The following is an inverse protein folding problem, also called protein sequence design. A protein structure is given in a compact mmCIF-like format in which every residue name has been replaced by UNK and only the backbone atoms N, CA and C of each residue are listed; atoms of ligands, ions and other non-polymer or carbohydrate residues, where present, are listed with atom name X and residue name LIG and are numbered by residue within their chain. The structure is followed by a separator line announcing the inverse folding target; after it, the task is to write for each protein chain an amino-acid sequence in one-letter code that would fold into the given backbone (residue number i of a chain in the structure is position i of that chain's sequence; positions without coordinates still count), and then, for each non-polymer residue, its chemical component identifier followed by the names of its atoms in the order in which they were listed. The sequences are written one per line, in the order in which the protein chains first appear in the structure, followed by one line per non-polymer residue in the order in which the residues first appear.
data_IF_319142311687
#
_entry.id   IF_319142311687
#
_cell.length_a   1.000
_cell.length_b   1.000
_cell.length_c   1.000
_cell.angle_alpha   90.00
_cell.angle_beta   90.00
_cell.angle_gamma   90.00
#
_symmetry.space_group_name_H-M   'P 1'
#
loop_
_entity.id
_entity.type
_entity.pdbx_description
1 polymer ?
#
# COMPACT_ATOMS: atom_id res chain seq x y z
N UNK A 1 -19.76 16.15 18.45
CA UNK A 1 -18.87 15.80 16.85
C UNK A 1 -17.70 15.32 16.99
N UNK A 2 -16.92 15.23 18.15
CA UNK A 2 -15.91 14.87 17.79
C UNK A 2 -15.36 13.08 18.43
N UNK A 3 -16.41 12.81 19.34
CA UNK A 3 -16.43 11.09 19.63
C UNK A 3 -17.29 10.47 18.57
N UNK A 4 -18.43 11.34 17.95
CA UNK A 4 -19.15 10.18 16.41
C UNK A 4 -17.92 10.41 15.44
N UNK A 5 -17.06 11.18 15.05
CA UNK A 5 -15.65 10.94 14.25
C UNK A 5 -15.01 9.81 14.51
N UNK A 6 -14.30 10.09 15.83
CA UNK A 6 -13.78 8.81 16.34
C UNK A 6 -14.39 7.40 16.09
N UNK A 7 -15.82 7.47 16.51
CA UNK A 7 -16.22 6.46 16.49
C UNK A 7 -16.79 5.66 14.95
N UNK A 8 -16.69 6.50 13.83
CA UNK A 8 -16.52 5.86 12.92
C UNK A 8 -15.42 5.69 11.63
N UNK A 9 -13.99 6.89 12.01
CA UNK A 9 -12.55 6.03 11.32
C UNK A 9 -12.54 4.44 11.88
N UNK A 10 -12.72 4.09 13.17
CA UNK A 10 -11.80 3.08 13.33
C UNK A 10 -12.80 1.48 12.49
N UNK A 11 -14.16 1.64 12.52
CA UNK A 11 -15.16 0.75 11.65
C UNK A 11 -14.49 1.08 10.55
N UNK A 12 -14.18 1.84 9.63
CA UNK A 12 -13.51 2.45 8.05
C UNK A 12 -12.46 1.48 7.83
N UNK A 13 -11.22 2.11 8.99
CA UNK A 13 -10.36 1.03 9.11
C UNK A 13 -10.58 -0.15 9.36
N UNK A 14 -11.49 -0.93 10.12
CA UNK A 14 -11.81 -2.11 9.81
C UNK A 14 -11.81 -2.78 8.85
N UNK A 15 -13.36 -2.35 8.10
CA UNK A 15 -13.67 -2.92 6.86
C UNK A 15 -12.98 -2.48 5.71
N UNK A 16 -12.15 -1.49 5.50
CA UNK A 16 -10.89 -1.36 4.73
C UNK A 16 -10.00 -2.66 4.52
N UNK A 17 -9.21 -2.93 5.70
CA UNK A 17 -8.81 -3.75 6.11
C UNK A 17 -9.40 -5.52 6.20
N UNK A 18 -10.45 -5.64 6.03
CA UNK A 18 -11.19 -6.65 6.34
C UNK A 18 -11.33 -7.50 4.46
N UNK A 19 -12.25 -5.95 4.09
CA UNK A 19 -12.30 -5.97 2.20
C UNK A 19 -11.36 -6.33 1.95
N UNK A 20 -9.93 -6.01 2.03
CA UNK A 20 -8.15 -5.90 1.59
C UNK A 20 -7.95 -7.65 1.46
N UNK A 21 -8.11 -7.85 2.82
CA UNK A 21 -7.87 -9.54 3.19
C UNK A 21 -8.20 -10.57 2.23
N UNK A 22 -10.00 -10.24 2.36
CA UNK A 22 -11.04 -10.95 1.80
C UNK A 22 -10.73 -10.84 0.21
N UNK A 23 -10.61 -9.76 -0.63
CA UNK A 23 -10.02 -9.82 -1.61
C UNK A 23 -8.43 -10.41 -2.07
N UNK A 24 -7.28 -10.06 -1.17
CA UNK A 24 -6.27 -10.97 -1.51
C UNK A 24 -6.02 -12.91 -1.29
N UNK A 25 -6.96 -12.97 -0.36
CA UNK A 25 -7.76 -14.53 -0.54
C UNK A 25 -8.11 -14.99 -1.89
N UNK A 26 -8.75 -14.29 -2.34
CA UNK A 26 -9.46 -14.59 -4.20
C UNK A 26 -8.20 -14.67 -4.87
N UNK A 27 -6.80 -14.28 -4.78
CA UNK A 27 -6.05 -13.82 -5.56
C UNK A 27 -4.87 -15.52 -5.78
N UNK A 28 -4.06 -15.14 -7.00
CA UNK A 28 -3.57 -16.65 -7.97
C UNK A 28 -1.98 -16.41 -6.82
N UNK A 29 -1.98 -15.86 -6.11
CA UNK A 29 -1.18 -15.83 -5.28
C UNK A 29 -1.32 -14.34 -3.84
N UNK A 30 -1.78 -15.07 -3.08
CA UNK A 30 -2.82 -14.80 -1.90
C UNK A 30 -2.10 -14.04 -0.74
N UNK A 31 -0.65 -15.48 -0.33
CA UNK A 31 0.28 -14.68 0.89
C UNK A 31 0.93 -13.02 0.17
N UNK A 32 1.71 -13.42 -0.67
CA UNK A 32 2.07 -12.28 -1.51
C UNK A 32 1.40 -11.12 -1.76
N UNK A 33 0.38 -10.83 -2.24
CA UNK A 33 -0.86 -10.00 -2.08
C UNK A 33 -0.88 -9.64 -0.69
N UNK A 34 -1.37 -10.08 0.24
CA UNK A 34 -1.37 -10.36 1.85
C UNK A 34 0.01 -9.60 2.48
N UNK A 35 1.31 -10.07 2.40
CA UNK A 35 2.25 -9.52 2.72
C UNK A 35 2.71 -8.20 2.27
N UNK A 36 2.16 -7.67 0.97
CA UNK A 36 2.79 -6.33 0.45
C UNK A 36 1.87 -5.20 1.05
N UNK A 37 0.28 -5.57 1.47
CA UNK A 37 -0.81 -5.13 1.66
C UNK A 37 -0.37 -4.60 3.18
N UNK A 38 -0.38 -5.70 3.82
CA UNK A 38 0.25 -5.60 5.05
C UNK A 38 1.28 -4.95 5.45
N UNK A 39 2.96 -5.33 4.68
CA UNK A 39 3.58 -4.31 4.82
C UNK A 39 3.78 -2.69 4.52
N UNK A 40 2.94 -2.64 3.63
CA UNK A 40 2.74 -1.16 3.83
C UNK A 40 1.83 -0.49 4.66
N UNK A 41 0.60 -1.32 5.62
CA UNK A 41 0.20 -0.42 6.52
C UNK A 41 0.88 -0.79 7.23
N UNK A 42 1.51 -1.60 7.92
CA UNK A 42 2.48 -1.47 9.38
C UNK A 42 3.88 -0.71 9.06
N UNK A 43 4.41 -0.86 7.71
CA UNK A 43 5.80 0.96 7.97
C UNK A 43 4.92 1.65 7.78
N UNK A 44 4.40 2.07 7.31
CA UNK A 44 3.64 3.76 7.29
C UNK A 44 2.98 3.61 8.67
N UNK A 45 1.99 2.97 9.47
CA UNK A 45 2.15 3.24 10.82
C UNK A 45 3.14 3.25 11.86
N UNK A 46 4.55 2.49 11.65
CA UNK A 46 5.44 2.76 12.16
C UNK A 46 6.46 3.96 12.03
N UNK A 47 6.20 4.09 10.91
CA UNK A 47 7.36 5.29 10.52
C UNK A 47 6.49 6.76 10.81
N UNK A 48 5.39 6.63 10.97
CA UNK A 48 3.97 7.99 11.25
C UNK A 48 4.59 7.63 12.97
N UNK A 49 4.75 6.75 14.00
CA UNK A 49 4.84 6.79 14.84
C UNK A 49 6.41 7.53 15.02
N UNK A 50 7.25 6.86 14.44
CA UNK A 50 8.97 7.26 14.69
C UNK A 50 8.94 8.87 14.02
N UNK A 51 8.54 9.13 13.11
CA UNK A 51 8.63 10.39 12.85
C UNK A 51 8.22 11.57 13.84
N UNK A 52 6.91 11.48 14.32
CA UNK A 52 6.08 11.78 15.78
C UNK A 52 7.39 11.88 16.64
N UNK A 53 7.91 10.96 17.11
CA UNK A 53 9.00 11.13 18.08
C UNK A 53 10.40 11.94 18.03
N UNK A 54 10.66 11.50 16.71
CA UNK A 54 11.76 11.87 16.10
C UNK A 54 11.78 13.48 15.94
N UNK A 55 10.71 14.25 15.57
CA UNK A 55 10.41 16.04 14.59
C UNK A 55 9.75 16.41 15.60
N UNK A 56 10.61 17.45 16.91
CA UNK A 56 10.28 17.60 17.68
C UNK A 56 9.64 19.15 17.07
N UNK A 57 7.84 19.70 17.57
CA UNK A 57 7.79 20.19 16.77
C UNK A 57 7.61 22.09 18.10
N UNK A 58 7.64 23.33 17.34
CA UNK A 58 7.45 23.89 18.26
C UNK A 58 6.00 24.46 18.26
N UNK A 59 6.06 24.95 19.79
CA UNK A 59 4.80 25.21 20.26
C UNK A 59 3.97 26.96 19.82
N UNK A 60 3.57 26.90 18.48
CA UNK A 60 3.51 28.55 17.98
C UNK A 60 2.44 29.18 18.55
N UNK A 61 1.80 28.70 19.42
CA UNK A 61 0.07 28.93 19.50
C UNK A 61 0.05 28.58 20.68
N UNK A 62 -1.18 29.16 21.71
CA UNK A 62 -1.32 29.17 22.98
C UNK A 62 -2.58 28.69 23.37
N UNK A 63 -3.17 27.47 22.04
CA UNK A 63 -4.31 26.78 21.82
C UNK A 63 -3.21 25.20 22.01
N UNK A 64 -4.01 24.36 22.87
CA UNK A 64 -3.85 23.39 23.76
C UNK A 64 -4.04 22.38 23.19
N UNK A 65 -2.39 22.27 21.95
CA UNK A 65 -2.37 21.17 21.18
C UNK A 65 -0.67 20.86 21.84
N UNK A 66 -0.73 19.64 23.04
CA UNK A 66 0.08 19.72 24.09
C UNK A 66 1.23 18.51 23.70
N UNK A 67 0.86 18.02 22.60
CA UNK A 67 1.57 17.09 21.85
C UNK A 67 2.17 16.97 20.25
N UNK A 68 3.25 16.51 19.94
CA UNK A 68 3.23 16.62 18.51
C UNK A 68 2.27 15.67 17.77
N UNK A 69 1.81 16.36 16.52
CA UNK A 69 0.66 16.51 16.02
C UNK A 69 1.02 15.35 14.68
N UNK A 70 1.85 15.96 14.35
CA UNK A 70 3.12 15.73 13.14
C UNK A 70 3.42 14.23 13.28
N UNK A 71 3.19 13.25 12.03
CA UNK A 71 2.05 13.38 10.98
C UNK A 71 0.86 13.31 11.81
N UNK A 72 -0.25 13.04 10.52
CA UNK A 72 -1.12 12.59 11.53
C UNK A 72 -1.61 11.37 11.44
N UNK A 73 -2.04 10.57 12.59
CA UNK A 73 -1.90 8.67 12.60
C UNK A 73 -3.35 8.47 12.22
N UNK A 74 -4.68 9.62 12.45
CA UNK A 74 -5.99 9.22 11.49
C UNK A 74 -5.82 8.68 10.06
N UNK A 75 -5.06 9.81 9.52
CA UNK A 75 -5.12 10.04 7.93
C UNK A 75 -3.79 8.88 7.76
N UNK A 76 -2.48 8.78 8.20
CA UNK A 76 -1.56 7.57 7.63
C UNK A 76 -2.43 6.28 8.04
N UNK A 77 -3.39 5.85 9.03
CA UNK A 77 -4.15 4.57 9.25
C UNK A 77 -5.08 4.57 7.94
N UNK A 78 -6.14 5.65 7.74
CA UNK A 78 -7.02 5.30 6.35
C UNK A 78 -6.53 5.73 5.47
N UNK A 79 -5.55 6.08 5.25
CA UNK A 79 -4.88 6.39 3.35
C UNK A 79 -3.99 5.33 3.41
N UNK A 80 -3.17 4.22 4.36
CA UNK A 80 -2.68 3.12 4.15
C UNK A 80 -3.35 1.59 3.94
N UNK A 81 -4.90 2.13 4.98
CA UNK A 81 -5.61 1.31 5.04
C UNK A 81 -6.59 0.78 3.10
N UNK A 82 -6.39 2.61 2.31
CA UNK A 82 -6.69 2.65 1.62
C UNK A 82 -6.08 1.71 -0.13
N UNK A 83 -4.85 2.16 0.57
CA UNK A 83 -3.18 1.90 -0.10
C UNK A 83 -3.10 0.32 -0.82
N UNK A 84 -3.65 -0.40 0.58
CA UNK A 84 -3.90 -2.12 0.99
C UNK A 84 -5.22 -2.81 0.10
N UNK A 85 -5.90 -1.79 0.21
CA UNK A 85 -7.20 -2.37 -0.40
C UNK A 85 -7.30 -1.74 -1.69
N UNK A 86 -6.06 -0.96 -2.76
CA UNK A 86 -6.12 -1.00 -3.80
C UNK A 86 -5.34 -1.52 -4.55
N UNK A 87 -3.85 -2.28 -3.79
CA UNK A 87 -2.63 -3.47 -3.49
C UNK A 87 -3.35 -4.81 -3.98
N UNK A 88 -4.39 -5.22 -3.15
CA UNK A 88 -4.98 -6.04 -3.10
C UNK A 88 -6.26 -6.27 -4.30
N UNK A 89 -6.67 -4.83 -4.49
CA UNK A 89 -7.60 -5.11 -6.18
C UNK A 89 -6.90 -5.64 -7.31
N UNK A 90 -7.77 -6.10 -8.06
CA UNK A 90 -7.09 -6.38 -9.74
C UNK A 90 -7.19 -5.07 -10.09
N UNK A 91 -5.98 -5.57 -11.22
CA UNK A 91 -5.62 -3.86 -11.94
C UNK A 91 -6.95 -3.12 -12.84
N UNK A 92 -7.61 -4.45 -13.17
CA UNK A 92 -9.18 -3.78 -14.13
C UNK A 92 -9.88 -3.20 -13.72
N UNK A 93 -10.44 -3.92 -11.80
CA UNK A 93 -10.97 -3.22 -10.90
C UNK A 93 -10.58 -2.05 -9.92
N UNK A 94 -9.38 -1.56 -10.04
CA UNK A 94 -8.86 -0.64 -9.24
C UNK A 94 -9.73 0.94 -9.25
N UNK A 95 -9.63 1.35 -10.27
CA UNK A 95 -11.04 2.38 -10.44
C UNK A 95 -11.80 2.32 -9.10
N UNK A 96 -12.58 1.27 -9.20
CA UNK A 96 -13.58 1.29 -8.39
C UNK A 96 -13.41 0.88 -6.63
N UNK A 97 -12.27 0.87 -6.35
CA UNK A 97 -11.56 0.93 -5.48
C UNK A 97 -10.98 2.78 -4.52
N UNK A 98 -10.26 2.92 -5.74
CA UNK A 98 -9.34 4.21 -5.78
C UNK A 98 -10.13 5.23 -5.66
N UNK A 99 -11.25 5.16 -6.35
CA UNK A 99 -12.16 6.56 -6.12
C UNK A 99 -12.96 6.47 -4.91
N UNK A 100 -13.55 5.59 -4.32
CA UNK A 100 -14.23 5.96 -2.67
C UNK A 100 -13.31 5.90 -1.80
N UNK A 101 -12.34 5.26 -1.94
CA UNK A 101 -11.01 5.50 -1.57
C UNK A 101 -10.50 6.74 -0.83
N UNK A 102 -10.15 7.33 -2.43
CA UNK A 102 -9.67 8.79 -2.12
C UNK A 102 -10.88 9.73 -1.42
N UNK A 103 -12.11 9.95 -1.74
CA UNK A 103 -13.38 10.26 -1.42
C UNK A 103 -12.73 9.74 0.21
N UNK A 104 -12.89 8.65 1.17
CA UNK A 104 -12.62 8.64 2.36
C UNK A 104 -11.57 8.90 3.15
N UNK A 105 -10.58 9.22 2.08
CA UNK A 105 -9.49 9.69 2.40
C UNK A 105 -9.40 11.29 2.71
N UNK A 106 -9.90 12.13 1.58
CA UNK A 106 -10.33 13.28 1.65
C UNK A 106 -10.84 13.99 2.61
N UNK A 107 -12.52 13.04 2.70
CA UNK A 107 -12.93 13.16 3.76
C UNK A 107 -12.47 13.16 5.22
N UNK A 108 -11.50 12.22 5.79
CA UNK A 108 -11.01 11.99 6.44
C UNK A 108 -10.04 13.61 6.88
N UNK A 109 -9.30 13.84 5.95
CA UNK A 109 -8.29 14.64 6.42
C UNK A 109 -8.89 16.04 6.47
N UNK A 110 -10.49 16.46 5.56
CA UNK A 110 -11.11 17.63 5.78
C UNK A 110 -11.27 17.64 7.30
N UNK A 111 -12.07 16.30 8.21
CA UNK A 111 -12.57 16.11 9.27
C UNK A 111 -11.97 16.65 10.24
N UNK A 112 -10.60 16.48 10.05
CA UNK A 112 -9.36 15.94 11.21
C UNK A 112 -8.71 18.05 11.12
N UNK A 113 -8.89 18.32 10.33
CA UNK A 113 -8.27 19.76 10.00
C UNK A 113 -9.86 20.78 10.75
N UNK A 114 -10.82 20.70 10.21
CA UNK A 114 -12.01 21.11 10.92
C UNK A 114 -12.53 20.93 11.90
N UNK A 115 -11.89 19.92 13.05
CA UNK A 115 -12.28 19.56 14.70
C UNK A 115 -11.10 20.14 15.21
N UNK A 116 -9.94 20.77 14.03
CA UNK A 116 -8.98 21.10 14.59
C UNK A 116 -7.67 20.21 15.79
N UNK A 117 -8.09 18.99 15.49
CA UNK A 117 -6.93 18.04 15.66
C UNK A 117 -5.58 17.96 14.82
N UNK A 118 -5.55 18.30 13.85
CA UNK A 118 -4.68 18.39 12.91
C UNK A 118 -4.15 19.64 12.20
N UNK A 119 -3.04 19.68 11.58
CA UNK A 119 -3.20 20.82 11.16
C UNK A 119 -2.51 20.38 9.59
N UNK A 120 -3.08 20.98 8.49
CA UNK A 120 -3.14 21.09 6.85
C UNK A 120 -1.43 20.19 6.38
N UNK A 121 -0.55 20.99 7.49
CA UNK A 121 0.63 20.31 6.92
C UNK A 121 0.65 18.44 7.38
N UNK A 122 0.14 18.18 9.23
CA UNK A 122 0.17 17.02 9.19
C UNK A 122 -0.34 15.78 8.34
N UNK A 123 -1.71 16.59 7.60
CA UNK A 123 -2.48 15.54 6.62
C UNK A 123 -1.51 15.26 5.63
N UNK A 124 -0.74 16.63 4.96
CA UNK A 124 0.14 16.38 4.12
C UNK A 124 1.34 15.56 4.03
N UNK A 125 1.59 15.24 5.30
CA UNK A 125 3.20 14.20 5.88
C UNK A 125 2.57 13.62 5.91
N UNK A 126 1.51 12.88 6.39
CA UNK A 126 0.84 11.60 6.17
C UNK A 126 0.68 11.13 4.87
N UNK A 127 -0.03 12.00 4.00
CA UNK A 127 -0.07 11.51 2.55
C UNK A 127 1.25 11.28 2.25
N UNK A 128 2.18 12.03 2.19
CA UNK A 128 3.36 11.64 1.79
C UNK A 128 4.16 10.46 2.07
N UNK A 129 4.07 10.30 3.36
CA UNK A 129 4.26 9.15 3.73
C UNK A 129 3.82 7.57 3.30
N UNK A 130 2.48 7.72 3.32
CA UNK A 130 1.76 6.54 2.77
C UNK A 130 2.20 6.24 1.54
N UNK A 131 2.21 7.40 0.41
CA UNK A 131 2.63 7.50 -1.04
C UNK A 131 3.94 7.07 -0.75
N UNK A 132 4.85 7.37 -0.34
CA UNK A 132 6.43 7.23 -0.52
C UNK A 132 6.59 5.34 0.03
N UNK A 133 5.78 5.32 1.07
CA UNK A 133 6.54 3.49 1.57
C UNK A 133 5.56 2.90 0.63
N UNK A 134 3.83 3.13 0.03
CA UNK A 134 3.22 2.31 -1.13
C UNK A 134 4.53 2.30 -2.30
N UNK A 135 4.72 3.36 -2.71
CA UNK A 135 5.82 3.19 -4.14
C UNK A 135 7.13 2.29 -3.44
N UNK A 136 7.85 2.21 -2.77
CA UNK A 136 8.87 1.70 -2.31
C UNK A 136 8.64 0.24 -1.91
N UNK A 137 7.29 -0.21 -1.33
CA UNK A 137 6.95 -1.21 -1.17
C UNK A 137 6.65 -2.21 -2.79
N UNK A 138 5.90 -1.80 -3.38
CA UNK A 138 5.37 -1.75 -5.01
C UNK A 138 6.94 -2.37 -5.60
N UNK A 139 8.29 -1.42 -5.73
CA UNK A 139 9.26 -1.45 -6.38
C UNK A 139 10.16 -2.76 -5.83
N UNK A 140 10.18 -2.88 -4.67
CA UNK A 140 11.01 -3.61 -4.14
C UNK A 140 10.23 -5.51 -4.71
N UNK A 141 8.56 -5.19 -4.66
CA UNK A 141 7.88 -6.23 -4.89
C UNK A 141 7.49 -6.86 -6.00
N UNK A 142 7.69 -6.26 -7.21
CA UNK A 142 7.58 -6.35 -8.24
C UNK A 142 8.74 -6.54 -8.93
N UNK A 143 9.96 -6.57 -8.84
CA UNK A 143 11.15 -6.92 -9.28
C UNK A 143 11.41 -8.57 -9.06
N UNK A 144 11.09 -9.22 -8.54
CA UNK A 144 10.94 -10.73 -8.29
C UNK A 144 10.47 -11.33 -9.66
N UNK A 145 9.25 -10.72 -10.33
CA UNK A 145 8.77 -11.67 -11.39
C UNK A 145 9.93 -11.62 -12.95
N UNK A 146 10.38 -10.19 -12.72
CA UNK A 146 11.13 -10.38 -14.19
C UNK A 146 12.33 -11.59 -14.40
N UNK A 147 13.11 -11.65 -13.54
CA UNK A 147 13.76 -12.90 -13.13
C UNK A 147 13.54 -14.18 -14.08
N UNK A 148 12.18 -14.65 -13.41
CA UNK A 148 11.48 -15.69 -13.53
C UNK A 148 10.90 -15.92 -14.64
N UNK A 149 10.98 -14.86 -15.22
CA UNK A 149 10.11 -14.90 -17.24
C UNK A 149 11.67 -14.44 -18.03
N UNK A 150 12.81 -14.05 -17.59
CA UNK A 150 13.85 -14.53 -18.23
C UNK A 150 14.03 -16.05 -17.86
N UNK A 151 13.97 -16.15 -16.61
CA UNK A 151 15.10 -17.67 -16.97
C UNK A 151 13.73 -19.05 -17.36
N UNK A 152 12.70 -18.34 -17.89
CA UNK A 152 11.45 -19.78 -18.34
C UNK A 152 11.99 -19.69 -19.71
N UNK A 153 11.66 -17.87 -20.21
CA UNK A 153 12.25 -17.98 -22.09
C UNK A 153 13.42 -18.49 -22.20
N UNK A 154 14.56 -18.45 -21.36
CA UNK A 154 15.94 -19.33 -21.20
C UNK A 154 15.67 -20.67 -21.73
N UNK A 155 14.87 -21.29 -20.30
CA UNK A 155 14.77 -22.76 -21.04
C UNK A 155 14.24 -23.03 -21.84
N UNK A 156 13.04 -22.32 -22.40
CA UNK A 156 12.25 -22.86 -23.34
C UNK A 156 13.42 -22.61 -24.60
N UNK A 157 14.13 -21.92 -24.92
CA UNK A 157 14.89 -21.91 -25.97
C UNK A 157 15.95 -22.86 -26.05
N UNK A 158 16.67 -22.97 -24.71
CA UNK A 158 17.12 -24.43 -24.89
C UNK A 158 16.35 -25.87 -24.98
N UNK A 159 15.59 -25.72 -24.67
CA UNK A 159 14.60 -27.09 -25.18
C UNK A 159 14.50 -27.02 -26.36
N UNK A 160 13.82 -25.99 -27.37
CA UNK A 160 14.01 -26.13 -28.52
C UNK A 160 15.33 -26.08 -29.60
N UNK A 161 16.20 -25.65 -28.60
CA UNK A 161 17.92 -25.77 -29.37
C UNK A 161 17.66 -27.51 -29.39
N UNK A 162 17.54 -28.34 -28.36
CA UNK A 162 18.30 -29.59 -28.21
C UNK A 162 16.74 -30.43 -28.79
N UNK A 163 15.96 -29.87 -29.11
CA UNK A 163 14.81 -30.87 -30.45
C UNK A 163 15.04 -30.92 -31.16
N UNK A 164 15.52 -29.43 -31.81
CA UNK A 164 16.72 -29.26 -32.96
C UNK A 164 17.34 -29.98 -33.25
N UNK A 165 18.28 -30.04 -31.96
CA UNK A 165 19.80 -30.99 -32.62
C UNK A 165 19.28 -32.85 -32.53
N UNK A 166 18.51 -33.08 -31.76
CA UNK A 166 18.60 -34.25 -32.00
C UNK A 166 17.37 -34.91 -33.12
N UNK A 167 16.67 -33.94 -34.04
CA UNK A 167 15.99 -33.94 -35.17
C UNK A 167 16.93 -33.72 -36.51
N UNK A 168 17.79 -33.63 -36.54
CA UNK A 168 19.54 -33.65 -37.25
C UNK A 168 20.08 -34.42 -37.17
N UNK A 169 20.34 -35.01 -36.18
CA UNK A 169 21.11 -36.29 -36.05
C UNK A 169 20.10 -37.26 -36.53
N UNK A 170 18.90 -37.68 -36.24
CA UNK A 170 18.01 -38.49 -37.28
C UNK A 170 17.92 -38.46 -38.22
N UNK A 171 18.06 -37.44 -39.09
CA UNK A 171 18.38 -36.95 -40.37
C UNK A 171 19.48 -37.40 -41.09
N UNK A 172 20.48 -37.38 -40.43
CA UNK A 172 21.87 -37.81 -41.11
C UNK A 172 22.41 -39.09 -41.19
N UNK A 173 21.59 -39.89 -40.99
CA UNK A 173 21.55 -41.31 -40.80
C UNK A 173 21.15 -42.04 -41.80
N UNK A 174 20.29 -41.92 -42.87
CA UNK A 174 19.87 -42.26 -43.91
C UNK A 174 20.62 -41.73 -45.10
#
# INVERSE_FOLDING_TARGET
MAAGFASLTVPLIIVGCVTATAIALTRSRPLVVLFRSGLVVAISMTAAIVVKDAVPRPVLTDVVILNNSFPSGTVTAVAGAVAALVLATPRDMRVLTTAPGVVAVAATSYMVVALRWHRPSDVIGALFLVGGVTLVVTAFTVRAPVNTVIADASRERLIDRHAAAICRERQGDY
#
